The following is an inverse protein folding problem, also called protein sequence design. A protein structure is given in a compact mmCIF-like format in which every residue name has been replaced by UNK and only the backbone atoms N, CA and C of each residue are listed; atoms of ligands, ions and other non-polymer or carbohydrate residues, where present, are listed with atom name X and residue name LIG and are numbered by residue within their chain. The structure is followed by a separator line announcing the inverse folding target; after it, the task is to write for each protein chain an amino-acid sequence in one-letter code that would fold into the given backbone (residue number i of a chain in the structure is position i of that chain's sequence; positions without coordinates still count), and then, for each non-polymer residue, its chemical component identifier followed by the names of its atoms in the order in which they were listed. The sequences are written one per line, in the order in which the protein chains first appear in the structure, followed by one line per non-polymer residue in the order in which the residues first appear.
data_IF_868917051149
#
_entry.id   IF_868917051149
#
_cell.length_a   1.000
_cell.length_b   1.000
_cell.length_c   1.000
_cell.angle_alpha   90.00
_cell.angle_beta   90.00
_cell.angle_gamma   90.00
#
_symmetry.space_group_name_H-M   'P 1'
#
loop_
_entity.id
_entity.type
_entity.pdbx_description
1 polymer ?
#
# COMPACT_ATOMS: atom_id res chain seq x y z
N UNK A 1 15.53 1.71 7.42
CA UNK A 1 15.67 1.46 6.56
C UNK A 1 14.72 2.10 5.42
N UNK A 2 15.12 3.24 4.37
CA UNK A 2 14.61 3.31 3.33
C UNK A 2 14.50 2.83 2.27
N UNK A 3 13.50 1.71 1.55
CA UNK A 3 13.77 1.06 0.05
C UNK A 3 13.24 1.89 -0.43
N UNK A 4 13.98 2.80 -1.98
CA UNK A 4 13.82 3.27 -3.08
C UNK A 4 12.54 2.78 -4.21
N UNK A 5 11.87 3.68 -4.52
CA UNK A 5 11.23 2.71 -5.70
C UNK A 5 11.95 3.48 -6.81
N UNK A 6 12.49 2.68 -7.65
CA UNK A 6 13.44 3.06 -8.81
C UNK A 6 12.43 3.31 -10.02
N UNK A 7 12.96 3.70 -11.20
CA UNK A 7 12.04 3.18 -12.62
C UNK A 7 11.36 2.23 -13.19
N UNK A 8 12.34 0.95 -12.55
CA UNK A 8 11.68 -0.18 -12.75
C UNK A 8 10.78 -0.41 -11.89
N UNK A 9 10.71 -0.30 -11.07
CA UNK A 9 9.92 -1.02 -9.58
C UNK A 9 8.27 0.05 -9.98
N UNK A 10 8.90 1.69 -10.37
CA UNK A 10 7.65 2.27 -11.40
C UNK A 10 7.17 1.96 -12.63
N UNK A 11 7.32 1.14 -13.18
CA UNK A 11 6.91 0.86 -14.33
C UNK A 11 6.91 -0.50 -14.06
N UNK A 12 6.81 -1.44 -12.85
CA UNK A 12 6.21 -2.41 -12.69
C UNK A 12 4.85 -2.38 -12.13
N UNK A 13 4.87 -1.40 -10.80
CA UNK A 13 3.56 -1.09 -10.79
C UNK A 13 2.49 -0.50 -11.19
N UNK A 14 2.82 0.41 -12.08
CA UNK A 14 1.59 1.28 -13.35
C UNK A 14 1.46 -0.14 -14.12
N UNK A 15 2.12 -1.09 -14.54
CA UNK A 15 1.84 -1.98 -15.67
C UNK A 15 0.51 -2.96 -14.63
N UNK A 16 1.20 -3.53 -12.99
CA UNK A 16 0.41 -3.89 -12.62
C UNK A 16 -0.97 -3.18 -11.98
N UNK A 17 -1.03 -2.15 -11.86
CA UNK A 17 -2.28 -1.57 -11.36
C UNK A 17 -3.12 -1.87 -12.91
N UNK A 18 -3.15 -1.53 -14.10
CA UNK A 18 -4.04 -2.23 -15.17
C UNK A 18 -4.23 -3.25 -14.98
N UNK A 19 -3.22 -4.35 -14.64
CA UNK A 19 -3.61 -5.80 -14.83
C UNK A 19 -4.97 -6.05 -14.01
N UNK A 20 -5.66 -7.06 -14.78
CA UNK A 20 -6.81 -7.65 -14.32
C UNK A 20 -6.83 -8.34 -13.24
N UNK A 21 -5.69 -9.16 -13.24
CA UNK A 21 -5.18 -10.06 -12.45
C UNK A 21 -4.78 -9.46 -10.82
N UNK A 22 -4.74 -8.70 -11.24
CA UNK A 22 -3.61 -8.11 -9.62
C UNK A 22 -5.20 -7.39 -8.89
N UNK A 23 -6.13 -6.76 -9.13
CA UNK A 23 -6.65 -6.27 -9.06
C UNK A 23 -7.63 -6.64 -7.63
N UNK A 24 -8.03 -8.09 -7.38
CA UNK A 24 -7.87 -9.29 -6.29
C UNK A 24 -7.11 -9.06 -5.52
N UNK A 25 -6.06 -8.67 -5.42
CA UNK A 25 -4.95 -8.25 -4.59
C UNK A 25 -5.29 -6.78 -3.77
N UNK A 26 -5.33 -5.91 -4.93
CA UNK A 26 -5.77 -4.35 -4.13
C UNK A 26 -7.41 -4.64 -3.59
N UNK A 27 -8.32 -4.91 -4.07
CA UNK A 27 -9.18 -5.38 -3.36
C UNK A 27 -9.21 -5.86 -1.96
N UNK A 28 -8.02 -6.74 -2.03
CA UNK A 28 -7.51 -7.88 -0.87
C UNK A 28 -6.65 -6.56 0.55
N UNK A 29 -6.08 -5.82 -0.17
CA UNK A 29 -5.31 -4.78 1.08
C UNK A 29 -6.33 -3.93 1.11
N UNK A 30 -7.36 -3.26 -0.04
CA UNK A 30 -8.19 -2.48 0.67
C UNK A 30 -8.94 -2.64 2.21
N UNK A 31 -9.51 -4.02 1.93
CA UNK A 31 -10.58 -4.67 3.00
C UNK A 31 -9.07 -5.32 4.33
N UNK A 32 -8.33 -5.92 4.54
CA UNK A 32 -7.26 -5.67 5.31
C UNK A 32 -7.32 -4.33 5.97
N UNK A 33 -6.91 -3.13 5.10
CA UNK A 33 -7.22 -2.03 5.85
C UNK A 33 -7.89 -1.44 6.60
N UNK A 34 -9.16 -1.70 5.88
CA UNK A 34 -10.69 -1.10 6.56
C UNK A 34 -10.97 -1.98 7.67
N UNK A 35 -10.69 -3.25 8.21
CA UNK A 35 -10.67 -4.17 8.51
C UNK A 35 -9.82 -3.81 10.00
N UNK A 36 -8.43 -3.69 9.49
CA UNK A 36 -7.29 -3.22 10.83
C UNK A 36 -7.73 -1.79 11.42
N UNK A 37 -8.19 -1.15 10.64
CA UNK A 37 -8.68 0.22 11.27
C UNK A 37 -10.19 0.25 12.20
N UNK A 38 -10.75 -0.96 12.02
CA UNK A 38 -12.18 -1.18 12.54
C UNK A 38 -11.74 -1.67 13.96
N UNK A 39 -10.84 -2.85 13.85
CA UNK A 39 -10.43 -3.34 15.27
C UNK A 39 -9.12 -2.32 15.58
N UNK A 40 -8.60 -1.77 15.18
CA UNK A 40 -7.99 -0.82 16.34
C UNK A 40 -8.62 0.32 17.03
N UNK A 41 -10.10 0.65 16.48
CA UNK A 41 -10.69 1.64 16.80
C UNK A 41 -11.68 0.95 18.21
N UNK A 42 -12.02 -0.57 18.03
CA UNK A 42 -12.60 -1.53 19.35
C UNK A 42 -11.72 -2.05 20.21
N UNK A 43 -10.34 -1.77 19.39
CA UNK A 43 -9.20 -2.63 20.91
C UNK A 43 -8.96 -1.73 21.97
N UNK A 44 -8.34 -2.36 23.03
CA UNK A 44 -8.41 -1.82 24.51
C UNK A 44 -7.45 -2.20 25.30
N UNK A 45 -6.39 -3.10 24.41
CA UNK A 45 -5.18 -3.61 24.95
C UNK A 45 -4.00 -2.85 24.03
N UNK A 46 -3.15 -2.18 24.50
CA UNK A 46 -2.19 -1.33 24.08
C UNK A 46 -1.48 -1.68 23.39
N UNK A 47 -1.01 -3.20 23.47
CA UNK A 47 -0.42 -3.78 22.33
C UNK A 47 -0.72 -4.35 21.22
N UNK A 48 -1.64 -5.00 21.49
CA UNK A 48 -2.50 -4.81 20.53
C UNK A 48 -2.72 -3.49 19.47
N UNK A 49 -3.01 -2.62 19.91
CA UNK A 49 -2.97 -1.29 19.40
C UNK A 49 -2.00 -1.00 18.32
N UNK A 50 -1.15 -1.69 19.13
CA UNK A 50 0.27 -0.82 18.49
C UNK A 50 0.96 -1.95 17.24
N UNK A 51 0.18 -3.37 17.17
CA UNK A 51 0.11 -4.38 16.16
C UNK A 51 -0.43 -3.68 15.08
N UNK A 52 -1.93 -3.63 15.47
CA UNK A 52 -2.99 -3.07 14.64
C UNK A 52 -2.22 -2.07 13.68
N UNK A 53 -2.13 -0.70 14.32
CA UNK A 53 -1.45 0.16 13.90
C UNK A 53 -0.28 -0.02 13.05
N UNK A 54 0.63 -0.80 13.37
CA UNK A 54 1.53 -1.13 12.22
C UNK A 54 1.30 -1.82 11.07
N UNK A 55 0.37 -2.95 11.29
CA UNK A 55 -0.47 -3.37 10.31
C UNK A 55 -1.02 -2.18 9.15
N UNK A 56 -2.01 -1.19 9.93
CA UNK A 56 -2.45 -0.24 8.77
C UNK A 56 -2.02 0.02 8.38
N UNK A 57 -0.52 0.93 8.78
CA UNK A 57 0.30 1.97 7.64
C UNK A 57 1.01 0.88 7.04
N UNK A 58 1.50 -0.36 7.16
CA UNK A 58 1.98 -1.15 5.94
C UNK A 58 1.08 -1.02 4.78
N UNK A 59 0.25 -1.48 5.14
CA UNK A 59 -1.54 -1.46 3.96
C UNK A 59 -1.26 -0.65 3.23
N UNK A 60 -1.49 0.60 4.36
CA UNK A 60 -1.73 2.41 3.53
C UNK A 60 -0.43 2.67 2.61
N UNK A 61 0.41 2.11 2.85
CA UNK A 61 1.80 2.43 2.27
C UNK A 61 2.18 0.85 1.09
N UNK A 62 1.79 0.37 1.13
CA UNK A 62 1.49 -0.81 -0.38
C UNK A 62 0.35 -0.09 -1.38
N UNK A 63 -0.38 0.42 -0.68
CA UNK A 63 -1.76 0.87 -1.68
C UNK A 63 -1.26 2.31 -1.72
N UNK A 64 -1.12 2.91 -1.40
CA UNK A 64 -0.21 4.09 -1.79
C UNK A 64 0.82 4.01 -3.15
N UNK A 65 1.59 2.64 -2.87
CA UNK A 65 2.56 2.87 -3.56
C UNK A 65 2.32 2.18 -4.90
N UNK A 66 1.04 1.42 -4.64
CA UNK A 66 0.40 0.81 -6.04
C UNK A 66 -0.27 1.98 -7.03
N UNK A 67 -0.70 2.79 -6.03
CA UNK A 67 -1.77 4.18 -6.66
C UNK A 67 -0.74 5.11 -7.30
N UNK A 68 0.44 5.25 -6.80
CA UNK A 68 1.47 6.62 -6.97
C UNK A 68 2.76 5.90 -8.09
N UNK A 69 2.71 4.91 -8.55
CA UNK A 69 3.46 3.92 -9.10
C UNK A 69 3.59 5.09 -10.80
N UNK A 70 2.62 5.43 -11.34
CA UNK A 70 2.96 6.03 -12.15
C UNK A 70 2.95 7.71 -12.04
N UNK A 71 2.98 7.85 -11.08
CA UNK A 71 3.25 9.28 -10.84
C UNK A 71 4.55 9.40 -10.71
N UNK A 72 5.17 8.10 -9.86
CA UNK A 72 6.44 8.62 -9.85
C UNK A 72 7.19 8.05 -10.79
N UNK A 73 7.19 7.47 -11.91
CA UNK A 73 7.21 7.26 -13.24
C UNK A 73 7.60 8.62 -14.36
N UNK A 74 6.37 9.18 -13.82
CA UNK A 74 6.57 10.35 -14.66
C UNK A 74 7.30 10.99 -14.07
N UNK A 75 7.90 11.31 -12.58
CA UNK A 75 8.51 12.56 -12.44
C UNK A 75 10.09 11.90 -12.38
N UNK A 76 10.33 10.37 -12.38
CA UNK A 76 11.68 10.28 -12.76
C UNK A 76 11.76 10.01 -14.47
N UNK A 77 11.05 10.42 -14.72
CA UNK A 77 11.76 10.61 -16.71
C UNK A 77 11.84 12.08 -16.81
N UNK A 78 10.67 12.97 -15.86
CA UNK A 78 11.40 14.65 -16.16
C UNK A 78 12.71 15.14 -15.91
N UNK A 79 13.16 14.08 -15.04
CA UNK A 79 14.50 14.43 -14.60
C UNK A 79 15.61 14.11 -15.72
#
# INVERSE_FOLDING_TARGET
MAVRVDERVARCLTLLKTAQEFQPLVEFLQLTYADTLERLSTSRDKDEMCRLHGRALQAKELLDLVDKGSTLLTKTRRQ
#
